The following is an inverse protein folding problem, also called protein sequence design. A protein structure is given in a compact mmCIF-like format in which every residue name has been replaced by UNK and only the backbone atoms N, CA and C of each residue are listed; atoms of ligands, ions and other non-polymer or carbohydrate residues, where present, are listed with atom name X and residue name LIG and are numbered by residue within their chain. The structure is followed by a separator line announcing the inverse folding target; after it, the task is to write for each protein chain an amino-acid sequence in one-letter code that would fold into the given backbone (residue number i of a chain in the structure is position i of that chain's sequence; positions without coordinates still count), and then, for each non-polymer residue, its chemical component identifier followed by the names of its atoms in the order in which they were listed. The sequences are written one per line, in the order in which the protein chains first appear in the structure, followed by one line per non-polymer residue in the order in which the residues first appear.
data_IF_027994573240
#
_entry.id   IF_027994573240
#
_cell.length_a   1.000
_cell.length_b   1.000
_cell.length_c   1.000
_cell.angle_alpha   90.00
_cell.angle_beta   90.00
_cell.angle_gamma   90.00
#
_symmetry.space_group_name_H-M   'P 1'
#
loop_
_entity.id
_entity.type
_entity.pdbx_description
1 polymer ?
#
# COMPACT_ATOMS: atom_id res chain seq x y z
N UNK A 1 2.20 22.14 11.27
CA UNK A 1 2.54 21.21 9.53
C UNK A 1 2.51 22.04 8.60
N UNK A 2 3.68 21.19 7.70
CA UNK A 2 4.39 21.71 6.55
C UNK A 2 3.96 21.12 5.61
N UNK A 3 2.85 21.89 4.76
CA UNK A 3 2.10 21.59 4.37
C UNK A 3 2.48 21.55 2.25
N UNK A 4 3.35 21.85 2.27
CA UNK A 4 3.97 22.34 1.18
C UNK A 4 5.44 20.95 1.02
N UNK A 5 6.10 20.49 2.28
CA UNK A 5 6.22 19.38 2.09
C UNK A 5 5.12 18.07 1.79
N UNK A 6 4.41 18.26 2.86
CA UNK A 6 2.74 17.38 2.78
C UNK A 6 1.99 16.96 1.15
N UNK A 7 2.08 17.89 0.50
CA UNK A 7 1.65 17.79 -0.69
C UNK A 7 3.19 17.26 -1.36
N UNK A 8 4.60 17.62 -1.87
CA UNK A 8 5.09 16.32 -2.09
C UNK A 8 5.25 15.39 -1.96
N UNK A 9 5.08 15.05 -0.37
CA UNK A 9 4.89 13.36 -0.21
C UNK A 9 3.27 13.02 -1.07
N UNK A 10 2.34 13.43 -1.17
CA UNK A 10 1.32 12.95 -1.80
C UNK A 10 1.10 13.30 -2.49
N UNK A 11 1.72 14.00 -3.63
CA UNK A 11 2.13 13.92 -5.22
C UNK A 11 3.04 12.45 -5.28
N UNK A 12 3.74 12.28 -4.51
CA UNK A 12 4.70 11.47 -4.98
C UNK A 12 3.80 10.02 -4.73
N UNK A 13 3.76 9.52 -3.75
CA UNK A 13 2.52 8.56 -3.52
C UNK A 13 1.24 8.73 -4.61
N UNK A 14 0.33 9.37 -5.01
CA UNK A 14 -0.69 9.52 -5.81
C UNK A 14 0.02 9.35 -7.58
N UNK A 15 1.03 9.80 -7.74
CA UNK A 15 1.75 10.39 -9.24
C UNK A 15 2.31 9.38 -9.61
N UNK A 16 3.31 8.60 -8.95
CA UNK A 16 4.60 7.89 -9.30
C UNK A 16 4.73 6.53 -8.41
N UNK A 17 4.14 6.31 -6.57
CA UNK A 17 4.44 5.25 -6.48
C UNK A 17 3.04 5.07 -5.06
N UNK A 18 2.32 4.50 -6.15
CA UNK A 18 1.24 4.22 -5.35
C UNK A 18 1.13 2.74 -4.71
N UNK A 19 2.05 2.15 -5.06
CA UNK A 19 2.57 1.00 -4.41
C UNK A 19 3.27 0.34 -3.42
N UNK A 20 4.31 1.61 -3.16
CA UNK A 20 4.62 1.72 -2.28
C UNK A 20 3.91 2.50 -0.53
N UNK A 21 2.91 3.06 -1.21
CA UNK A 21 1.84 3.40 -0.17
C UNK A 21 0.47 2.04 0.18
N UNK A 22 1.07 1.42 -0.67
CA UNK A 22 -0.28 0.00 -0.69
C UNK A 22 -1.67 0.88 -1.08
N UNK A 23 -1.64 1.84 -1.79
CA UNK A 23 -2.59 2.04 -2.51
C UNK A 23 -3.47 2.21 -3.27
N UNK A 24 -4.83 1.86 -4.04
CA UNK A 24 -5.90 1.21 -4.79
C UNK A 24 -6.39 2.53 -5.29
N UNK A 25 -5.66 2.70 -6.46
CA UNK A 25 -6.18 3.69 -7.37
C UNK A 25 -7.18 3.42 -8.35
N UNK A 26 -8.85 3.88 -8.75
CA UNK A 26 -9.47 3.46 -9.79
C UNK A 26 -8.55 4.36 -11.13
N UNK A 27 -9.60 3.52 -12.29
CA UNK A 27 -8.95 4.07 -12.92
C UNK A 27 -8.96 5.68 -13.90
N UNK A 28 -9.58 6.49 -12.70
CA UNK A 28 -9.68 7.86 -12.73
C UNK A 28 -8.50 8.29 -11.40
N UNK A 29 -7.63 7.40 -11.22
CA UNK A 29 -6.60 7.88 -10.13
C UNK A 29 -7.05 8.19 -8.87
N UNK A 30 -8.31 8.00 -8.50
CA UNK A 30 -9.06 8.33 -7.38
C UNK A 30 -8.36 7.46 -6.17
N UNK A 31 -8.21 8.17 -5.05
CA UNK A 31 -8.03 6.97 -4.12
C UNK A 31 -8.80 7.24 -2.57
N UNK A 32 -9.30 5.94 -1.83
CA UNK A 32 -10.17 6.71 -0.99
C UNK A 32 -8.98 7.62 0.46
N UNK A 33 -9.58 8.42 0.74
CA UNK A 33 -8.91 9.27 1.72
C UNK A 33 -8.23 8.36 3.29
N UNK A 34 -8.87 7.77 3.13
CA UNK A 34 -8.86 6.48 4.31
C UNK A 34 -7.72 5.69 4.56
N UNK A 35 -7.71 4.93 2.84
CA UNK A 35 -6.31 4.29 2.57
C UNK A 35 -5.04 5.79 2.58
N UNK A 36 -5.12 6.29 2.01
CA UNK A 36 -4.12 7.62 2.08
C UNK A 36 -3.43 7.60 3.91
N UNK A 37 -4.48 8.10 4.63
CA UNK A 37 -4.58 8.27 5.73
C UNK A 37 -3.54 7.70 6.39
N UNK A 38 -4.26 6.44 6.52
CA UNK A 38 -3.62 4.87 6.92
C UNK A 38 -2.40 5.16 6.28
N UNK A 39 -2.25 5.04 5.54
CA UNK A 39 -0.22 5.00 4.56
C UNK A 39 0.56 5.87 5.26
N UNK A 40 0.00 7.22 5.25
CA UNK A 40 0.53 8.64 5.51
C UNK A 40 1.05 8.46 7.44
N UNK A 41 -0.04 7.56 8.27
CA UNK A 41 -0.02 7.51 9.50
C UNK A 41 1.39 6.31 10.01
N UNK A 42 1.40 6.04 8.94
CA UNK A 42 3.13 4.64 9.04
C UNK A 42 4.11 5.39 9.32
N UNK A 43 4.12 6.69 8.80
CA UNK A 43 5.22 7.70 8.86
C UNK A 43 5.00 8.27 9.98
N UNK A 44 6.38 8.47 11.34
CA UNK A 44 6.05 9.18 12.23
C UNK A 44 6.08 10.53 11.82
N UNK A 45 6.42 10.88 11.06
CA UNK A 45 6.40 12.14 10.10
C UNK A 45 4.83 12.92 9.71
N UNK A 46 4.13 12.05 9.30
CA UNK A 46 2.73 12.15 9.28
C UNK A 46 1.79 11.92 9.62
N UNK A 47 1.92 11.08 11.19
CA UNK A 47 1.29 10.52 12.32
C UNK A 47 0.01 10.91 12.47
N UNK A 48 -0.07 12.20 12.35
CA UNK A 48 -1.15 13.50 12.93
C UNK A 48 -1.65 13.58 11.64
N UNK A 49 -1.59 13.70 10.44
CA UNK A 49 -1.82 14.24 9.60
C UNK A 49 -3.89 13.59 9.36
N UNK A 50 -4.49 14.70 8.75
CA UNK A 50 -6.05 14.05 9.07
C UNK A 50 -6.68 15.21 8.02
N UNK A 51 -8.36 14.47 8.10
CA UNK A 51 -8.62 14.70 6.10
C UNK A 51 -8.72 16.89 6.46
N UNK A 52 -8.90 17.37 7.42
CA UNK A 52 -8.64 18.69 6.88
C UNK A 52 -7.25 19.18 7.01
N UNK A 53 -6.25 18.84 6.87
CA UNK A 53 -4.68 18.87 6.56
C UNK A 53 -4.63 18.72 5.64
N UNK A 54 -5.49 17.43 4.50
CA UNK A 54 -5.43 17.60 3.28
C UNK A 54 -5.97 18.70 2.33
N UNK A 55 -7.31 19.23 2.69
CA UNK A 55 -8.15 20.23 2.31
C UNK A 55 -7.62 21.52 2.65
N UNK A 56 -6.21 21.41 4.08
CA UNK A 56 -5.66 22.87 4.12
C UNK A 56 -4.46 22.89 3.16
N UNK A 57 -3.93 21.83 2.34
CA UNK A 57 -2.35 21.75 2.02
C UNK A 57 -3.25 22.17 0.50
N UNK A 58 -4.03 21.44 -0.15
CA UNK A 58 -5.12 21.92 -1.62
C UNK A 58 -5.37 23.40 -1.86
N UNK A 59 -5.76 24.01 -0.59
CA UNK A 59 -6.13 25.24 -0.46
C UNK A 59 -4.87 26.33 -0.32
N UNK A 60 -3.76 26.10 0.30
CA UNK A 60 -2.41 26.57 0.14
C UNK A 60 -2.10 26.72 -0.90
N UNK A 61 -1.83 25.56 -1.51
CA UNK A 61 -0.96 25.07 -2.95
C UNK A 61 -1.58 26.39 -3.92
N UNK A 62 -0.42 27.06 -4.33
CA UNK A 62 -0.21 28.11 -5.42
C UNK A 62 -0.84 27.43 -6.62
N UNK A 63 -0.38 26.22 -6.92
CA UNK A 63 -0.89 25.48 -7.90
C UNK A 63 -2.17 24.28 -8.03
N UNK A 64 -3.08 24.35 -7.89
CA UNK A 64 -4.00 22.90 -8.03
C UNK A 64 -3.27 21.68 -8.43
N UNK A 65 -3.26 20.71 -7.32
CA UNK A 65 -2.37 20.01 -8.06
C UNK A 65 -3.24 18.09 -7.63
N UNK A 66 -4.08 18.81 -7.16
CA UNK A 66 -5.04 17.30 -6.15
C UNK A 66 -6.36 18.03 -6.14
N UNK A 67 -7.50 17.14 -6.19
CA UNK A 67 -9.18 17.40 -5.63
C UNK A 67 -9.18 16.37 -4.91
N UNK A 68 -9.81 17.32 -3.93
CA UNK A 68 -11.09 15.72 -3.29
C UNK A 68 -12.50 16.06 -3.88
N UNK A 69 -13.21 14.64 -3.44
CA UNK A 69 -14.57 14.77 -3.88
C UNK A 69 -15.20 14.10 -3.16
N UNK A 70 -15.76 13.88 -2.27
CA UNK A 70 -16.63 13.04 -1.13
C UNK A 70 -15.31 12.93 -0.01
N UNK A 71 -15.07 11.21 -0.26
CA UNK A 71 -14.01 10.53 0.65
C UNK A 71 -12.78 10.01 0.02
N UNK A 72 -12.52 10.77 -1.35
CA UNK A 72 -11.81 10.31 -2.33
C UNK A 72 -10.91 11.22 -2.45
N UNK A 73 -9.61 11.24 -2.79
CA UNK A 73 -8.30 12.31 -3.68
C UNK A 73 -8.08 11.62 -4.38
N UNK A 74 -7.72 12.63 -5.35
CA UNK A 74 -6.55 11.90 -6.59
C UNK A 74 -5.47 13.40 -6.91
N UNK A 75 -4.46 12.88 -7.76
CA UNK A 75 -3.58 14.31 -8.36
C UNK A 75 -4.29 14.49 -9.44
N UNK A 76 -3.79 15.52 -10.27
CA UNK A 76 -4.94 16.28 -11.23
C UNK A 76 -4.05 15.80 -12.18
N UNK A 77 -2.50 15.43 -12.54
CA UNK A 77 -1.42 15.42 -13.81
C UNK A 77 -0.56 14.68 -13.01
N UNK A 78 0.32 14.57 -13.84
CA UNK A 78 1.82 13.85 -13.88
C UNK A 78 2.17 12.80 -13.66
N UNK A 79 1.07 11.97 -13.81
CA UNK A 79 1.33 10.41 -13.62
C UNK A 79 2.04 9.74 -14.44
N UNK A 80 3.26 8.99 -13.68
CA UNK A 80 4.53 8.14 -14.37
C UNK A 80 3.88 6.80 -14.08
N UNK A 81 2.60 6.50 -13.84
CA UNK A 81 2.55 4.73 -13.25
C UNK A 81 1.48 4.75 -14.21
N UNK A 82 0.71 3.42 -14.58
CA UNK A 82 -0.38 3.01 -14.87
C UNK A 82 -1.28 3.35 -13.48
N UNK A 83 -2.46 3.85 -13.58
CA UNK A 83 -3.44 4.37 -12.43
C UNK A 83 -4.12 3.10 -12.27
N UNK A 84 -4.62 2.32 -13.41
CA UNK A 84 -5.40 1.08 -12.84
C UNK A 84 -4.81 -0.17 -12.21
N UNK A 85 -5.67 -0.61 -11.59
CA UNK A 85 -5.19 -1.82 -11.16
C UNK A 85 -6.03 -2.89 -11.48
N UNK A 86 -5.21 -4.06 -12.24
CA UNK A 86 -5.83 -5.02 -13.14
C UNK A 86 -6.24 -6.17 -11.48
N UNK A 87 -7.52 -6.26 -11.60
CA UNK A 87 -7.79 -7.14 -10.27
C UNK A 87 -8.25 -8.51 -11.06
N UNK A 88 -7.42 -9.00 -12.16
CA UNK A 88 -7.99 -10.49 -12.37
C UNK A 88 -7.20 -11.60 -11.46
N UNK A 89 -8.13 -12.54 -11.06
CA UNK A 89 -7.46 -13.69 -10.78
C UNK A 89 -6.59 -14.14 -11.61
N UNK A 90 -5.43 -14.53 -11.03
CA UNK A 90 -3.99 -15.46 -11.87
C UNK A 90 -3.35 -16.44 -11.10
N UNK A 91 -2.18 -16.86 -11.71
CA UNK A 91 -1.44 -17.68 -10.55
C UNK A 91 -0.18 -16.86 -10.43
N UNK A 92 0.44 -16.67 -9.25
CA UNK A 92 1.35 -15.67 -8.98
C UNK A 92 2.27 -17.04 -8.92
N UNK A 93 3.91 -15.98 -8.94
CA UNK A 93 4.74 -16.76 -8.58
C UNK A 93 5.02 -17.30 -7.14
N UNK A 94 5.31 -18.56 -7.09
CA UNK A 94 5.46 -19.71 -5.74
C UNK A 94 5.74 -18.86 -4.51
N UNK A 95 6.33 -17.89 -4.30
CA UNK A 95 6.60 -17.10 -3.21
C UNK A 95 6.19 -15.47 -3.60
N UNK A 96 5.75 -15.06 -2.70
CA UNK A 96 5.47 -13.54 -3.11
C UNK A 96 5.96 -12.74 -1.34
N UNK A 97 6.14 -11.47 -1.49
CA UNK A 97 6.48 -11.08 -0.29
C UNK A 97 5.97 -9.84 0.37
N UNK A 98 6.13 -9.74 1.75
CA UNK A 98 5.28 -8.45 1.97
C UNK A 98 6.03 -7.88 3.47
N UNK A 99 6.51 -6.46 3.14
CA UNK A 99 7.23 -5.64 3.75
C UNK A 99 6.50 -5.16 5.52
N UNK A 100 6.85 -5.77 6.62
CA UNK A 100 6.01 -4.80 8.09
C UNK A 100 6.73 -4.15 8.94
N UNK A 101 6.21 -4.07 10.00
CA UNK A 101 6.74 -3.21 11.03
C UNK A 101 6.79 -4.16 11.64
N UNK A 102 8.08 -4.08 12.66
CA UNK A 102 8.02 -5.31 13.81
C UNK A 102 6.95 -5.72 14.71
N UNK A 103 6.08 -4.38 14.93
CA UNK A 103 4.98 -4.36 16.21
C UNK A 103 3.71 -5.16 15.67
N UNK A 104 3.71 -5.22 14.28
CA UNK A 104 2.43 -5.96 13.69
C UNK A 104 2.59 -7.81 13.91
N UNK A 105 3.92 -7.71 13.89
CA UNK A 105 4.71 -9.07 13.69
C UNK A 105 3.63 -10.24 14.53
N UNK A 106 3.66 -9.88 15.77
CA UNK A 106 2.56 -10.79 16.40
C UNK A 106 1.35 -10.98 16.39
N UNK A 107 0.77 -9.88 15.88
CA UNK A 107 -0.69 -10.11 15.21
C UNK A 107 -1.01 -10.73 13.87
N UNK A 108 -0.10 -10.88 13.28
CA UNK A 108 -0.16 -11.30 11.84
C UNK A 108 0.16 -12.89 12.12
N UNK A 109 1.47 -13.08 13.02
CA UNK A 109 1.36 -14.60 13.31
C UNK A 109 0.05 -15.28 13.81
N UNK A 110 -0.73 -14.02 14.73
CA UNK A 110 -2.39 -14.91 15.38
C UNK A 110 -3.47 -14.77 14.11
N UNK A 111 -3.33 -14.26 13.56
CA UNK A 111 -4.44 -13.92 12.64
C UNK A 111 -4.50 -13.56 10.72
N UNK A 112 -2.81 -14.14 10.51
CA UNK A 112 -2.75 -13.83 9.20
C UNK A 112 -2.63 -12.58 8.50
N UNK A 113 -2.35 -11.79 7.50
CA UNK A 113 -2.55 -10.67 6.98
C UNK A 113 -4.00 -10.59 6.15
N UNK A 114 -4.51 -9.28 6.77
CA UNK A 114 -5.31 -8.65 6.32
C UNK A 114 -5.66 -7.36 5.35
N UNK A 115 -6.85 -7.14 4.51
CA UNK A 115 -6.89 -5.97 3.92
C UNK A 115 -7.02 -4.37 4.66
N UNK A 116 -7.58 -4.96 5.67
CA UNK A 116 -7.88 -3.66 6.60
C UNK A 116 -8.59 -2.42 5.90
N UNK A 117 -8.05 -0.93 5.83
CA UNK A 117 -9.12 -0.56 5.32
C UNK A 117 -8.95 -0.39 3.98
N UNK A 118 -7.81 -1.16 3.04
CA UNK A 118 -8.02 -1.50 1.84
C UNK A 118 -8.67 -2.80 1.09
N UNK A 119 -9.25 -2.71 0.20
CA UNK A 119 -10.19 -3.99 -0.48
C UNK A 119 -9.02 -5.24 -0.60
N UNK A 120 -7.80 -5.30 -0.91
CA UNK A 120 -6.80 -6.56 -1.02
C UNK A 120 -5.51 -6.29 0.12
N UNK A 121 -4.87 -7.38 0.41
CA UNK A 121 -3.73 -7.40 0.94
C UNK A 121 -2.71 -7.31 -0.28
N UNK A 122 -2.03 -6.80 -0.10
CA UNK A 122 -0.69 -5.74 -0.95
C UNK A 122 0.59 -6.92 -0.76
N UNK A 123 1.01 -7.93 -1.88
CA UNK A 123 2.00 -8.24 -1.90
C UNK A 123 2.79 -7.62 -3.27
N UNK A 124 4.34 -8.14 -2.72
CA UNK A 124 5.45 -8.23 -3.91
C UNK A 124 6.17 -9.14 -4.14
N UNK A 125 6.42 -9.18 -5.75
CA UNK A 125 6.92 -10.37 -6.40
C UNK A 125 8.60 -10.36 -5.71
N UNK A 126 8.91 -9.30 -5.05
CA UNK A 126 10.44 -9.54 -4.99
C UNK A 126 10.81 -8.69 -3.35
N UNK A 127 11.99 -9.00 -2.91
CA UNK A 127 12.22 -8.83 -1.48
C UNK A 127 12.33 -7.23 -1.78
N UNK A 128 13.32 -6.74 -2.74
CA UNK A 128 13.63 -4.71 -2.60
C UNK A 128 11.93 -4.49 -2.70
N UNK A 129 11.37 -4.68 -3.52
CA UNK A 129 10.18 -3.95 -3.78
C UNK A 129 9.33 -4.13 -2.32
N UNK A 130 9.00 -5.03 -1.67
CA UNK A 130 8.78 -5.63 -0.19
C UNK A 130 9.17 -4.89 0.60
N UNK A 131 10.45 -4.29 0.52
CA UNK A 131 11.35 -3.88 1.26
C UNK A 131 11.55 -2.19 1.44
N UNK A 132 11.07 -1.94 0.26
CA UNK A 132 10.55 -0.52 0.18
C UNK A 132 9.28 -0.30 0.50
N UNK A 133 8.14 -0.74 0.21
CA UNK A 133 7.27 -0.75 0.98
C UNK A 133 7.06 -0.60 2.42
N UNK A 134 8.15 -1.76 3.18
CA UNK A 134 8.04 -1.85 4.79
C UNK A 134 8.85 -0.62 5.13
N UNK A 135 9.74 0.14 4.65
CA UNK A 135 10.61 1.19 4.90
C UNK A 135 9.57 2.04 5.32
N UNK A 136 8.01 2.57 4.76
CA UNK A 136 7.09 3.31 5.16
C UNK A 136 6.68 3.16 6.27
N UNK A 137 6.67 2.18 6.90
CA UNK A 137 6.42 1.35 7.81
C UNK A 137 7.61 1.61 9.26
N UNK A 138 8.59 1.40 8.94
CA UNK A 138 9.52 0.85 10.07
C UNK A 138 10.61 0.93 9.39
N UNK A 139 12.01 1.82 10.24
CA UNK A 139 13.12 1.94 9.42
C UNK A 139 13.79 0.55 8.76
N UNK A 140 13.56 -0.18 9.83
CA UNK A 140 14.36 -1.58 9.08
C UNK A 140 13.21 -2.56 8.86
N UNK A 141 12.40 -2.68 8.29
CA UNK A 141 11.84 -3.75 8.14
C UNK A 141 11.26 -5.16 8.55
N UNK A 142 10.53 -5.95 8.46
CA UNK A 142 10.54 -7.66 8.50
C UNK A 142 10.02 -7.50 7.46
N UNK A 143 10.31 -8.97 6.69
CA UNK A 143 10.13 -8.95 5.17
C UNK A 143 9.53 -11.14 5.58
N UNK A 144 7.96 -10.77 5.06
CA UNK A 144 7.18 -11.68 5.36
C UNK A 144 7.80 -12.70 3.71
N UNK A 145 7.68 -13.88 4.17
CA UNK A 145 7.34 -14.93 2.49
C UNK A 145 5.89 -15.30 2.88
N UNK A 146 5.20 -15.43 1.94
CA UNK A 146 4.10 -16.05 1.69
C UNK A 146 4.33 -17.28 0.64
N UNK A 147 3.64 -18.26 1.27
CA UNK A 147 3.73 -19.73 -0.06
C UNK A 147 2.76 -19.44 -0.69
N UNK A 148 2.63 -19.15 -1.65
CA UNK A 148 1.13 -18.79 -2.73
C UNK A 148 0.80 -19.96 -3.16
N UNK A 149 1.26 -21.26 -3.22
CA UNK A 149 0.68 -22.91 -3.59
C UNK A 149 0.24 -23.29 -2.66
N UNK A 150 0.20 -23.44 -1.87
CA UNK A 150 -0.04 -23.49 -0.62
C UNK A 150 -1.39 -22.94 -0.34
N UNK A 151 -0.83 -21.80 0.10
CA UNK A 151 -2.28 -20.88 0.04
C UNK A 151 -3.24 -20.94 -1.08
N UNK A 152 -3.04 -21.21 -2.02
CA UNK A 152 -4.09 -21.51 -3.04
C UNK A 152 -4.63 -22.59 -3.56
N UNK A 153 -4.22 -23.91 -2.25
CA UNK A 153 -5.00 -25.00 -2.01
C UNK A 153 -5.46 -25.34 -1.28
N UNK A 154 -5.63 -24.00 -0.48
CA UNK A 154 -6.44 -24.00 0.69
C UNK A 154 -7.31 -22.95 0.30
N UNK A 155 -7.54 -22.66 -0.60
CA UNK A 155 -9.02 -21.50 -1.09
C UNK A 155 -8.35 -19.98 -1.29
N UNK A 156 -7.10 -20.04 -0.73
CA UNK A 156 -6.73 -18.23 -0.76
C UNK A 156 -6.58 -17.75 -2.24
N UNK A 157 -7.35 -16.96 -2.41
CA UNK A 157 -7.38 -16.16 -4.22
C UNK A 157 -6.01 -15.24 -4.11
N UNK A 158 -5.63 -15.16 -5.25
CA UNK A 158 -4.51 -14.06 -5.90
C UNK A 158 -4.49 -13.34 -6.95
N UNK A 159 -5.00 -12.01 -6.84
CA UNK A 159 -5.16 -11.16 -8.02
C UNK A 159 -3.86 -10.56 -8.47
N UNK A 160 -3.93 -10.15 -9.93
CA UNK A 160 -2.84 -9.31 -10.87
C UNK A 160 -3.57 -7.99 -10.13
N UNK A 161 -1.95 -7.01 -9.58
CA UNK A 161 -2.53 -6.08 -9.41
C UNK A 161 -1.59 -5.25 -10.57
N UNK A 162 -0.37 -4.09 -10.31
CA UNK A 162 0.13 -4.00 -11.55
C UNK A 162 1.54 -4.82 -11.30
N UNK A 163 2.38 -3.78 -12.37
CA UNK A 163 3.70 -4.82 -12.50
C UNK A 163 4.57 -5.63 -11.89
N UNK A 164 4.38 -5.28 -10.50
CA UNK A 164 5.45 -5.78 -9.52
C UNK A 164 4.48 -6.05 -8.23
N UNK A 165 3.17 -5.92 -8.20
CA UNK A 165 2.48 -5.96 -7.17
C UNK A 165 1.40 -7.27 -7.76
N UNK A 166 0.96 -7.91 -6.55
CA UNK A 166 0.08 -8.42 -6.37
C UNK A 166 -1.03 -8.52 -5.25
N UNK A 167 -2.43 -8.89 -5.29
CA UNK A 167 -3.15 -8.53 -4.56
C UNK A 167 -3.81 -9.84 -3.87
N UNK A 168 -4.43 -9.84 -2.78
CA UNK A 168 -5.26 -11.30 -2.07
C UNK A 168 -5.74 -11.10 -1.34
N UNK A 169 -7.04 -11.65 -1.27
CA UNK A 169 -7.94 -12.00 0.10
C UNK A 169 -7.33 -12.46 1.24
N UNK A 170 -7.75 -12.70 2.42
CA UNK A 170 -7.40 -12.64 3.74
C UNK A 170 -5.98 -14.11 3.78
N UNK A 171 -4.63 -13.62 3.96
CA UNK A 171 -3.92 -14.56 3.78
C UNK A 171 -3.77 -15.76 5.36
N UNK A 172 -4.14 -16.59 5.60
CA UNK A 172 -4.16 -17.44 6.81
C UNK A 172 -2.38 -17.07 7.26
N UNK A 173 -2.08 -17.16 8.79
CA UNK A 173 -0.62 -17.30 9.18
C UNK A 173 0.07 -18.46 8.82
N UNK A 174 -0.57 -19.79 8.73
CA UNK A 174 -0.02 -21.01 8.70
C UNK A 174 0.87 -20.57 7.07
N UNK A 175 0.43 -20.13 5.62
CA UNK A 175 1.28 -19.81 4.87
C UNK A 175 2.60 -18.25 5.13
N UNK A 176 2.55 -17.74 6.12
CA UNK A 176 3.29 -16.89 6.31
C UNK A 176 4.62 -17.18 6.66
N UNK A 177 6.03 -16.70 6.36
CA UNK A 177 7.05 -16.96 7.28
C UNK A 177 8.09 -15.42 7.33
N UNK A 178 8.78 -15.13 8.39
CA UNK A 178 9.64 -14.66 8.34
C UNK A 178 10.78 -15.00 7.47
N UNK A 179 11.02 -13.75 6.68
CA UNK A 179 11.88 -14.11 5.86
C UNK A 179 13.37 -13.51 6.91
N UNK A 180 14.23 -14.53 6.13
CA UNK A 180 15.64 -14.48 7.27
C UNK A 180 16.69 -15.22 6.18
N UNK A 181 17.68 -13.67 6.11
CA UNK A 181 19.10 -14.02 5.23
C UNK A 181 19.87 -14.95 5.76
N UNK A 182 20.10 -15.64 5.14
CA UNK A 182 21.43 -16.88 5.48
C UNK A 182 22.57 -16.40 4.50
#
# INVERSE_FOLDING_TARGET
MNYTKLSKEVSYALRHAPWEYELELDKNGWVPIDQLLQALHQSTEWQNVEFDDLKVMIEKSEKKRHEIKEDSIRALYGHSVPMKIVKEEAIPPKFLYHGTAHNLLSEIEKSGLSPMSRQYVHLSEDIETASLVGKRKEKNPIILVINTENARAKGTKFYLGNEKVWLADTIPSEFIEVFTQK
#
